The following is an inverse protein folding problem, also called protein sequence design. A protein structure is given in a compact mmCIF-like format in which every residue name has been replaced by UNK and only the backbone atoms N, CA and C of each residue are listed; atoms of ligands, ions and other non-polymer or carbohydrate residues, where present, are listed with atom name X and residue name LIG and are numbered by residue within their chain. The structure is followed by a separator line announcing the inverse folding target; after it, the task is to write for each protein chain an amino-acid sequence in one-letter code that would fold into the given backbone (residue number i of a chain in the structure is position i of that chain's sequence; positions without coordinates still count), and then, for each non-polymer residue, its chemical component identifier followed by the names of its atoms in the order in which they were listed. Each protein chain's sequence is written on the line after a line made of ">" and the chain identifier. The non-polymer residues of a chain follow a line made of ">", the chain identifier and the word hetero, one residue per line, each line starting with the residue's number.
data_IF_584829979609
#
_entry.id   IF_584829979609
#
_cell.length_a   1.000
_cell.length_b   1.000
_cell.length_c   1.000
_cell.angle_alpha   90.00
_cell.angle_beta   90.00
_cell.angle_gamma   90.00
#
_symmetry.space_group_name_H-M   'P 1'
#
loop_
_entity.id
_entity.type
_entity.pdbx_description
1 polymer ?
#
# COMPACT_ATOMS: atom_id res chain seq x y z
N UNK A 1 -3.07 32.77 13.53
CA UNK A 1 -2.68 32.45 11.94
C UNK A 1 -2.79 31.57 11.02
N UNK A 2 -1.37 30.69 10.88
CA UNK A 2 -1.05 29.99 10.10
C UNK A 2 -1.55 28.50 10.38
N UNK A 3 -1.31 28.39 11.65
CA UNK A 3 -1.92 26.82 12.36
C UNK A 3 -3.15 26.50 12.05
N UNK A 4 -4.05 27.67 12.31
CA UNK A 4 -5.61 27.91 12.20
C UNK A 4 -6.05 27.16 10.56
N UNK A 5 -5.08 27.87 9.82
CA UNK A 5 -5.67 27.35 8.08
C UNK A 5 -5.43 25.98 7.66
N UNK A 6 -4.33 25.74 8.22
CA UNK A 6 -3.82 24.21 8.01
C UNK A 6 -5.13 23.50 8.38
N UNK A 7 -6.28 23.18 9.30
CA UNK A 7 -7.04 22.55 10.08
C UNK A 7 -8.73 23.13 9.30
N UNK A 8 -8.09 24.21 8.52
CA UNK A 8 -9.50 24.50 7.94
C UNK A 8 -10.13 23.30 7.10
N UNK A 9 -11.19 23.17 7.15
CA UNK A 9 -11.80 21.92 5.76
C UNK A 9 -11.94 22.83 4.49
N UNK A 10 -11.88 22.06 3.50
CA UNK A 10 -11.90 22.91 2.49
C UNK A 10 -13.36 22.94 1.46
N UNK A 11 -13.43 23.89 0.69
CA UNK A 11 -15.09 24.20 0.94
C UNK A 11 -15.91 23.21 0.29
N UNK A 12 -14.92 22.58 -0.80
CA UNK A 12 -15.69 21.35 -1.70
C UNK A 12 -15.68 19.95 -0.67
N UNK A 13 -15.16 19.68 0.73
CA UNK A 13 -15.36 18.84 1.42
C UNK A 13 -16.48 19.26 2.22
N UNK A 14 -17.02 20.59 2.55
CA UNK A 14 -17.98 20.86 3.28
C UNK A 14 -18.80 19.51 4.17
N UNK A 15 -19.44 19.35 3.04
CA UNK A 15 -20.73 18.15 3.24
C UNK A 15 -20.20 16.53 3.23
N UNK A 16 -19.00 16.57 3.06
CA UNK A 16 -18.43 14.93 2.95
C UNK A 16 -18.28 14.65 4.89
N UNK A 17 -18.23 13.53 5.17
CA UNK A 17 -18.31 13.15 7.06
C UNK A 17 -17.14 13.21 7.14
N UNK A 18 -16.61 14.07 8.49
CA UNK A 18 -15.24 13.88 8.98
C UNK A 18 -15.07 12.31 9.97
N UNK A 19 -14.22 11.80 9.65
CA UNK A 19 -13.71 10.33 10.25
C UNK A 19 -13.23 10.76 11.77
N UNK A 20 -13.16 10.08 12.62
CA UNK A 20 -12.43 10.09 13.88
C UNK A 20 -10.77 10.24 13.64
N UNK A 21 -10.72 11.92 14.06
CA UNK A 21 -8.78 11.94 14.07
C UNK A 21 -8.09 11.43 14.68
N UNK A 22 -8.68 11.81 16.35
CA UNK A 22 -7.51 11.06 17.26
C UNK A 22 -7.72 9.21 17.26
N UNK A 23 -9.19 8.55 16.55
CA UNK A 23 -8.94 6.93 16.43
C UNK A 23 -8.08 6.88 15.35
N UNK A 24 -7.57 7.36 14.02
CA UNK A 24 -7.02 7.44 13.37
C UNK A 24 -5.45 7.14 14.31
N UNK A 25 -4.90 8.65 14.84
CA UNK A 25 -3.83 9.01 15.67
C UNK A 25 -3.61 7.60 16.51
N UNK A 26 -4.54 7.30 17.48
CA UNK A 26 -4.20 6.28 18.19
C UNK A 26 -3.58 4.52 17.64
N UNK A 27 -4.68 4.35 16.62
CA UNK A 27 -4.02 3.20 15.55
C UNK A 27 -2.98 3.03 15.40
N UNK A 28 -2.37 4.07 15.14
CA UNK A 28 -1.26 4.89 13.89
C UNK A 28 0.01 4.38 15.19
N UNK A 29 -0.61 5.25 16.71
CA UNK A 29 0.75 5.03 17.47
C UNK A 29 0.81 3.42 18.24
N UNK A 30 -0.34 3.18 18.60
CA UNK A 30 -0.73 1.32 18.71
C UNK A 30 -0.23 0.55 17.73
N UNK A 31 0.51 -0.48 18.63
CA UNK A 31 0.39 -1.65 17.67
C UNK A 31 -1.30 -2.39 17.49
N UNK A 32 -1.67 -1.83 17.01
CA UNK A 32 -3.21 -2.41 16.70
C UNK A 32 -3.20 -2.53 15.24
N UNK A 33 -3.69 -3.80 14.62
CA UNK A 33 -3.82 -3.91 13.54
C UNK A 33 -4.86 -2.76 12.35
N UNK A 34 -4.96 -2.89 11.18
CA UNK A 34 -5.75 -2.37 10.30
C UNK A 34 -7.13 -2.20 10.82
N UNK A 35 -7.53 -3.58 10.88
CA UNK A 35 -8.88 -3.71 11.61
C UNK A 35 -9.62 -2.89 12.96
N UNK A 36 -8.81 -2.17 13.51
CA UNK A 36 -8.88 -1.38 14.56
C UNK A 36 -9.52 0.46 13.44
N UNK A 37 -8.84 0.12 12.51
CA UNK A 37 -8.68 1.64 11.60
C UNK A 37 -10.10 1.39 10.86
N UNK A 38 -10.36 0.47 10.38
CA UNK A 38 -11.68 -0.07 9.90
C UNK A 38 -12.80 0.40 10.95
N UNK A 39 -13.25 -0.29 12.08
CA UNK A 39 -13.95 -0.40 13.25
C UNK A 39 -13.89 1.15 13.39
N UNK A 40 -13.13 2.16 13.61
CA UNK A 40 -13.41 3.39 13.85
C UNK A 40 -14.19 4.30 12.39
N UNK A 41 -13.84 3.54 10.89
CA UNK A 41 -14.56 4.77 10.55
C UNK A 41 -16.01 3.74 9.72
N UNK A 42 -15.95 2.34 9.89
CA UNK A 42 -16.66 1.28 8.85
C UNK A 42 -18.10 2.37 9.09
N UNK A 43 -18.69 2.40 10.27
CA UNK A 43 -20.05 2.99 10.14
C UNK A 43 -20.60 4.36 9.34
N UNK A 44 -19.43 4.91 9.36
CA UNK A 44 -19.69 6.26 8.38
C UNK A 44 -19.53 5.92 7.22
N UNK A 45 -18.32 5.15 6.54
CA UNK A 45 -17.78 4.50 5.15
C UNK A 45 -19.11 3.71 4.63
N UNK A 46 -19.56 2.75 5.85
CA UNK A 46 -21.00 1.97 5.04
C UNK A 46 -21.93 2.72 4.55
N UNK A 47 -22.19 3.57 5.70
CA UNK A 47 -23.59 4.68 5.11
C UNK A 47 -23.67 5.83 4.08
N UNK A 48 -22.41 6.20 4.10
CA UNK A 48 -22.33 7.10 3.17
C UNK A 48 -21.23 6.89 2.02
N UNK A 49 -20.30 5.73 2.42
CA UNK A 49 -19.64 5.55 1.14
C UNK A 49 -18.25 6.43 0.72
N UNK A 50 -17.77 7.85 1.48
CA UNK A 50 -17.13 8.60 1.57
C UNK A 50 -17.31 9.31 2.93
N UNK A 51 -15.86 9.56 3.64
CA UNK A 51 -15.27 9.84 4.59
C UNK A 51 -13.77 11.03 4.76
N UNK A 52 -13.88 12.08 5.11
CA UNK A 52 -12.52 13.06 5.28
C UNK A 52 -12.07 12.66 6.49
N UNK A 53 -11.03 13.33 6.43
CA UNK A 53 -10.12 12.90 7.99
C UNK A 53 -8.39 13.96 7.73
N UNK A 54 -8.23 14.66 8.43
CA UNK A 54 -6.57 15.85 8.25
C UNK A 54 -6.10 14.53 9.02
N UNK A 55 -4.96 14.64 8.07
CA UNK A 55 -3.13 14.28 8.55
C UNK A 55 -2.32 14.40 7.65
N UNK A 56 -0.94 15.38 8.37
CA UNK A 56 0.51 15.59 8.12
C UNK A 56 -0.37 16.30 7.34
N UNK A 57 -0.76 17.86 8.09
CA UNK A 57 -1.11 19.17 7.19
C UNK A 57 -1.77 19.25 6.29
N UNK A 58 -2.72 18.10 5.73
CA UNK A 58 -3.12 17.90 4.85
C UNK A 58 -5.01 17.47 4.80
N UNK A 59 -5.99 17.41 4.46
CA UNK A 59 -7.46 16.87 4.18
C UNK A 59 -7.33 15.95 3.56
N UNK A 60 -7.31 14.22 3.76
CA UNK A 60 -7.57 13.40 3.08
C UNK A 60 -9.16 13.46 2.89
N UNK A 61 -9.01 12.02 2.09
CA UNK A 61 -10.77 11.61 1.68
C UNK A 61 -10.19 10.04 1.76
N UNK A 62 -11.05 9.11 1.94
CA UNK A 62 -11.18 7.71 2.21
C UNK A 62 -12.62 7.27 1.42
N UNK A 63 -12.34 6.81 0.52
CA UNK A 63 -13.91 5.98 -0.15
C UNK A 63 -13.62 4.75 -0.29
N UNK A 64 -15.29 4.18 -0.04
CA UNK A 64 -15.66 2.68 0.25
C UNK A 64 -16.77 2.63 -1.16
N UNK A 65 -16.81 4.06 -1.53
CA UNK A 65 -18.11 3.66 -2.92
C UNK A 65 -17.42 3.69 -4.02
N UNK A 66 -18.21 2.16 -5.21
CA UNK A 66 -17.63 1.97 -6.21
C UNK A 66 -17.10 2.80 -7.20
N UNK A 67 -17.91 3.82 -7.55
CA UNK A 67 -18.01 4.58 -8.88
C UNK A 67 -16.48 5.72 -8.34
N UNK A 68 -16.23 6.53 -7.26
CA UNK A 68 -15.56 7.09 -6.79
C UNK A 68 -14.21 6.06 -6.79
N UNK A 69 -14.27 4.98 -6.17
CA UNK A 69 -12.87 4.55 -6.29
C UNK A 69 -12.67 3.83 -7.50
N UNK A 70 -13.61 3.39 -8.29
CA UNK A 70 -13.26 3.65 -10.12
C UNK A 70 -12.55 4.86 -10.61
N UNK A 71 -13.44 6.22 -10.39
CA UNK A 71 -12.94 7.26 -10.81
C UNK A 71 -11.17 7.48 -10.10
N UNK A 72 -10.91 7.44 -9.07
CA UNK A 72 -9.81 8.02 -8.37
C UNK A 72 -8.93 6.64 -9.08
N UNK A 73 -9.38 5.53 -9.46
CA UNK A 73 -8.23 4.50 -9.46
C UNK A 73 -7.95 5.09 -11.59
N UNK A 74 -8.56 5.18 -12.11
CA UNK A 74 -8.45 5.07 -13.57
C UNK A 74 -8.62 6.72 -13.89
N UNK A 75 -8.48 7.76 -13.39
CA UNK A 75 -8.55 9.19 -14.07
C UNK A 75 -6.63 9.85 -13.58
N UNK A 76 -6.21 8.76 -13.62
CA UNK A 76 -4.65 9.57 -12.59
C UNK A 76 -3.78 10.92 -12.78
N UNK A 77 -4.37 11.42 -14.21
CA UNK A 77 -4.46 12.86 -14.28
C UNK A 77 -4.91 13.51 -13.29
N UNK A 78 -6.24 13.56 -12.83
CA UNK A 78 -6.85 14.05 -11.98
C UNK A 78 -6.41 13.74 -10.55
N UNK A 79 -5.89 12.27 -10.38
CA UNK A 79 -5.87 11.85 -8.81
C UNK A 79 -4.19 11.33 -9.26
N UNK A 80 -3.29 12.38 -9.32
CA UNK A 80 -2.21 11.88 -9.30
C UNK A 80 -1.66 11.17 -7.65
N UNK A 81 -0.43 9.69 -7.92
CA UNK A 81 -0.14 9.48 -6.70
C UNK A 81 0.95 10.62 -5.90
N UNK A 82 0.72 10.41 -5.02
CA UNK A 82 1.56 11.32 -3.93
C UNK A 82 3.14 10.61 -4.18
N UNK A 83 3.86 11.55 -4.63
CA UNK A 83 5.42 11.43 -4.51
C UNK A 83 5.78 10.29 -2.69
N UNK A 84 7.25 9.68 -2.88
CA UNK A 84 7.05 9.72 -1.72
C UNK A 84 7.67 11.21 -0.52
N UNK A 85 8.22 11.99 -1.12
CA UNK A 85 8.88 13.17 -0.85
C UNK A 85 7.84 14.32 -0.33
N UNK A 86 6.66 14.14 -1.05
CA UNK A 86 5.75 15.05 -0.44
C UNK A 86 4.92 14.12 0.50
N UNK A 87 4.81 12.90 0.16
CA UNK A 87 4.40 12.48 1.97
C UNK A 87 5.33 12.39 2.97
N UNK A 88 6.43 12.23 3.09
CA UNK A 88 7.38 12.06 3.70
C UNK A 88 8.87 13.27 3.58
N UNK A 89 8.52 14.27 3.69
CA UNK A 89 9.30 15.61 3.19
C UNK A 89 10.67 15.36 3.90
N UNK A 90 12.00 15.24 3.23
CA UNK A 90 13.19 14.93 4.05
C UNK A 90 13.50 13.83 4.46
N UNK A 91 12.79 12.87 4.63
CA UNK A 91 13.38 11.59 5.07
C UNK A 91 13.97 10.45 4.87
N UNK A 92 14.82 9.83 5.18
CA UNK A 92 15.77 8.58 4.68
C UNK A 92 14.98 7.62 3.44
N UNK A 93 13.88 7.82 3.86
CA UNK A 93 12.75 6.86 2.83
C UNK A 93 12.84 7.25 1.48
N UNK A 94 12.60 8.91 1.41
CA UNK A 94 12.54 9.88 0.12
C UNK A 94 13.51 9.98 -0.09
N UNK A 95 14.63 9.98 0.64
CA UNK A 95 16.52 9.91 -0.73
C UNK A 95 16.69 8.32 -0.95
N UNK A 96 15.78 7.19 -0.07
CA UNK A 96 16.63 6.55 -0.55
C UNK A 96 15.48 5.22 -1.68
N UNK A 97 14.17 5.82 -1.77
CA UNK A 97 13.29 5.82 -2.91
C UNK A 97 13.30 6.60 -4.45
N UNK A 98 13.66 7.39 -3.75
CA UNK A 98 13.75 8.55 -5.18
C UNK A 98 12.26 8.62 -5.88
N UNK A 99 13.21 9.12 -7.31
CA UNK A 99 11.75 8.03 -8.67
C UNK A 99 12.00 6.63 -8.32
N UNK A 100 10.97 6.35 -8.66
CA UNK A 100 10.56 4.90 -9.19
C UNK A 100 9.35 4.44 -9.32
N UNK A 101 8.68 3.29 -9.80
CA UNK A 101 7.71 3.21 -10.91
C UNK A 101 6.51 2.71 -10.03
N UNK A 102 6.77 3.12 -7.89
CA UNK A 102 5.64 2.70 -7.75
C UNK A 102 4.80 4.38 -7.12
N UNK A 103 5.88 5.04 -7.28
CA UNK A 103 5.63 6.94 -6.56
C UNK A 103 5.64 7.67 -7.92
N UNK A 104 6.22 6.92 -9.41
CA UNK A 104 5.98 7.93 -10.31
C UNK A 104 4.60 8.12 -11.10
N UNK A 105 4.34 9.32 -11.46
CA UNK A 105 3.38 9.17 -12.28
C UNK A 105 3.73 9.87 -14.17
N UNK A 106 2.43 9.79 -14.83
CA UNK A 106 2.76 9.98 -16.42
C UNK A 106 3.76 9.61 -17.30
N UNK A 107 4.52 10.11 -17.67
CA UNK A 107 5.38 9.76 -18.53
C UNK A 107 6.72 8.92 -17.74
N UNK A 108 7.08 9.33 -17.25
CA UNK A 108 8.03 8.65 -16.02
C UNK A 108 8.05 7.57 -15.73
N UNK A 109 6.65 7.53 -14.83
CA UNK A 109 5.74 5.84 -14.99
C UNK A 109 5.66 5.15 -16.15
N UNK A 110 5.64 5.66 -17.19
CA UNK A 110 5.38 5.01 -18.45
C UNK A 110 6.58 4.31 -19.13
N UNK A 111 7.47 5.32 -18.52
CA UNK A 111 9.21 4.71 -19.05
C UNK A 111 9.36 3.69 -18.45
N UNK A 112 9.19 3.94 -16.91
CA UNK A 112 9.73 2.43 -15.98
C UNK A 112 8.93 1.18 -16.52
N UNK A 113 7.53 1.65 -16.34
CA UNK A 113 6.61 0.65 -16.60
C UNK A 113 7.10 -0.30 -17.88
N UNK A 114 7.35 0.17 -19.27
CA UNK A 114 8.13 -0.11 -20.06
C UNK A 114 9.52 -1.00 -20.17
N UNK A 115 10.43 -0.68 -19.03
CA UNK A 115 11.42 -1.58 -18.80
C UNK A 115 11.07 -2.33 -17.86
N UNK A 116 10.39 -2.65 -17.23
CA UNK A 116 10.08 -3.23 -16.40
C UNK A 116 8.77 -4.67 -16.84
N UNK A 117 7.83 -4.26 -17.87
CA UNK A 117 6.76 -5.39 -18.04
C UNK A 117 7.31 -6.01 -18.34
N UNK A 118 8.35 -6.23 -19.59
CA UNK A 118 9.15 -7.31 -19.94
C UNK A 118 9.24 -8.99 -18.84
N UNK A 119 9.67 -7.70 -17.67
CA UNK A 119 9.95 -9.23 -17.03
C UNK A 119 9.03 -10.16 -16.51
N UNK A 120 7.69 -9.83 -16.39
CA UNK A 120 6.51 -10.21 -15.88
C UNK A 120 5.80 -10.78 -17.29
N UNK A 121 6.22 -10.39 -18.20
CA UNK A 121 5.42 -11.27 -19.45
C UNK A 121 5.59 -12.94 -19.20
N UNK A 122 6.71 -13.45 -19.01
CA UNK A 122 7.24 -14.36 -19.20
C UNK A 122 7.86 -15.05 -18.23
N UNK A 123 7.18 -15.57 -16.81
CA UNK A 123 7.50 -15.88 -15.93
C UNK A 123 8.11 -17.53 -15.65
N UNK A 124 9.22 -17.76 -15.12
CA UNK A 124 9.82 -18.67 -15.17
C UNK A 124 9.09 -20.03 -14.24
N UNK A 125 8.22 -20.52 -14.71
CA UNK A 125 6.73 -21.31 -14.24
C UNK A 125 7.95 -22.60 -13.23
N UNK A 126 8.57 -23.19 -13.92
CA UNK A 126 9.76 -24.06 -13.23
C UNK A 126 10.07 -23.67 -12.07
N UNK A 127 10.47 -22.61 -11.46
CA UNK A 127 10.86 -21.70 -10.25
C UNK A 127 9.56 -21.64 -9.20
N UNK A 128 8.96 -20.93 -9.76
CA UNK A 128 7.38 -21.40 -8.84
C UNK A 128 7.19 -23.01 -8.00
N UNK A 129 7.33 -23.58 -9.14
CA UNK A 129 6.95 -25.29 -8.69
C UNK A 129 7.97 -25.87 -7.84
N UNK A 130 9.46 -25.48 -8.17
CA UNK A 130 10.56 -25.89 -7.49
C UNK A 130 9.95 -25.22 -5.88
N UNK A 131 10.38 -24.00 -5.87
CA UNK A 131 10.42 -23.25 -4.58
C UNK A 131 8.90 -23.41 -3.34
N UNK A 132 7.85 -24.48 -4.58
CA UNK A 132 6.82 -24.74 -3.91
C UNK A 132 6.88 -26.53 -3.31
N UNK A 133 7.33 -27.10 -4.24
CA UNK A 133 8.25 -28.11 -3.22
C UNK A 133 9.16 -28.33 -2.36
N UNK A 134 10.09 -27.39 -2.47
CA UNK A 134 11.07 -26.82 -1.01
C UNK A 134 10.26 -26.44 0.03
N UNK A 135 9.06 -25.69 0.12
CA UNK A 135 8.22 -24.89 1.07
C UNK A 135 7.57 -26.26 1.71
N UNK A 136 7.01 -27.49 0.64
CA UNK A 136 6.56 -28.68 1.22
C UNK A 136 7.87 -29.47 2.05
N UNK A 137 8.52 -29.48 1.33
CA UNK A 137 9.94 -30.48 2.39
C UNK A 137 10.01 -29.81 3.25
N UNK A 138 10.03 -28.41 3.58
CA UNK A 138 10.33 -27.63 5.02
C UNK A 138 8.98 -28.05 5.52
N UNK A 139 7.86 -27.97 5.56
CA UNK A 139 6.34 -27.88 6.10
C UNK A 139 6.79 -29.63 6.85
N UNK A 140 6.95 -30.69 5.94
CA UNK A 140 7.23 -32.09 5.94
C UNK A 140 8.07 -32.24 7.52
N UNK A 141 8.98 -31.66 7.78
CA UNK A 141 10.13 -31.64 8.96
C UNK A 141 9.50 -31.21 10.11
N UNK A 142 8.42 -30.52 9.86
CA UNK A 142 7.71 -29.81 11.37
C UNK A 142 6.51 -30.97 11.89
N UNK A 143 7.25 -31.91 12.91
CA UNK A 143 6.55 -33.22 13.56
C UNK A 143 5.36 -32.86 14.46
N UNK A 144 3.77 -32.79 13.93
CA UNK A 144 2.59 -32.39 14.35
C UNK A 144 2.49 -31.16 15.24
N UNK A 145 3.50 -30.16 14.88
CA UNK A 145 3.66 -28.70 15.24
C UNK A 145 2.91 -27.88 14.42
N UNK A 146 2.80 -26.39 15.07
CA UNK A 146 2.11 -25.45 14.69
C UNK A 146 3.13 -25.06 13.58
N UNK A 147 2.58 -24.32 12.57
CA UNK A 147 3.94 -23.67 11.72
C UNK A 147 3.29 -22.25 11.18
N UNK A 148 4.22 -21.32 11.30
CA UNK A 148 4.27 -20.51 11.36
C UNK A 148 3.96 -19.84 9.34
N UNK A 149 2.68 -19.68 9.39
CA UNK A 149 2.58 -19.45 7.86
C UNK A 149 2.98 -17.77 7.17
N UNK A 150 3.04 -17.26 7.95
CA UNK A 150 3.36 -15.66 8.03
C UNK A 150 4.68 -15.89 7.20
N UNK A 151 5.71 -16.18 7.94
CA UNK A 151 7.26 -16.33 7.75
C UNK A 151 7.48 -17.25 6.60
N UNK A 152 7.16 -18.40 6.37
CA UNK A 152 7.31 -19.27 5.10
C UNK A 152 6.65 -19.04 3.54
N UNK A 153 5.60 -17.91 4.29
CA UNK A 153 5.08 -17.15 2.75
C UNK A 153 5.67 -15.97 2.38
N UNK A 154 6.21 -15.16 3.51
CA UNK A 154 6.87 -14.35 3.09
C UNK A 154 8.14 -14.86 2.61
N UNK A 155 8.96 -16.12 2.88
CA UNK A 155 10.08 -16.73 2.68
C UNK A 155 10.18 -17.21 0.90
N UNK A 156 8.82 -18.31 0.88
CA UNK A 156 8.69 -18.33 0.03
C UNK A 156 8.90 -17.35 -1.59
N UNK A 157 7.69 -16.33 -1.27
CA UNK A 157 7.89 -15.12 -2.33
C UNK A 157 9.28 -14.96 -2.55
N UNK A 158 10.16 -14.44 -1.35
CA UNK A 158 11.24 -13.68 -1.88
C UNK A 158 12.11 -15.10 -2.36
N UNK A 159 12.01 -16.18 -2.22
CA UNK A 159 13.11 -16.92 -3.03
C UNK A 159 12.67 -17.21 -4.48
N UNK A 160 11.02 -17.36 -4.64
CA UNK A 160 10.47 -16.96 -6.19
C UNK A 160 11.07 -15.94 -6.40
N UNK A 161 10.76 -14.87 -6.33
CA UNK A 161 11.67 -13.33 -6.57
C UNK A 161 13.19 -13.36 -6.91
N UNK A 162 14.09 -13.57 -5.92
CA UNK A 162 15.27 -13.84 -6.08
C UNK A 162 15.34 -14.65 -7.42
N UNK A 163 14.71 -15.86 -7.53
CA UNK A 163 15.55 -16.84 -8.84
C UNK A 163 14.82 -15.80 -9.71
N UNK A 164 13.24 -15.76 -9.57
CA UNK A 164 13.08 -15.66 -10.89
C UNK A 164 13.06 -14.19 -11.65
N UNK A 165 13.65 -13.16 -10.98
CA UNK A 165 14.32 -11.73 -11.05
C UNK A 165 15.47 -11.61 -10.98
N UNK A 166 16.44 -11.91 -10.19
CA UNK A 166 17.70 -11.73 -9.82
C UNK A 166 18.96 -12.82 -10.09
N UNK A 167 18.33 -14.10 -10.28
CA UNK A 167 18.95 -15.09 -10.35
C UNK A 167 19.95 -15.93 -9.37
N UNK A 168 18.63 -15.56 -7.92
CA UNK A 168 19.50 -15.57 -6.82
C UNK A 168 19.08 -16.49 -6.34
N UNK A 169 19.51 -17.72 -5.33
CA UNK A 169 18.86 -18.54 -4.53
C UNK A 169 18.98 -18.08 -3.30
N UNK A 170 17.95 -17.35 -2.06
CA UNK A 170 18.13 -17.36 -0.48
C UNK A 170 18.44 -18.45 0.28
N UNK A 171 18.26 -19.75 -0.17
CA UNK A 171 18.92 -20.94 0.63
C UNK A 171 17.47 -21.03 1.78
#
# INVERSE_FOLDING_TARGET
>A
YKIYQSFKVPEGLKDVPTLSYFGFIISLLSNEGPDKLWENSQKVLEKEGIGKFWFNGAWHIVTTDLELTKDVFTRAELFPKPSIEELFPGSLSASYYGTNVVFSNGDVWKRHRYIINPAFKSLPMHVFDETALKLLKVTEKVDNGPIEVKDLMHRLTLDVLGRAAFGFDFN
#
